data_IF_811200567290
#
_entry.id   IF_811200567290
#
_cell.length_a   1.000
_cell.length_b   1.000
_cell.length_c   1.000
_cell.angle_alpha   90.00
_cell.angle_beta   90.00
_cell.angle_gamma   90.00
#
_symmetry.space_group_name_H-M   'P 1'
#
loop_
_entity.id
_entity.type
_entity.pdbx_description
1 polymer ?
#
# COMPACT_ATOMS: atom_id res chain seq x y z
N UNK A 1 -0.68 -20.43 -11.52
CA UNK A 1 -2.02 -20.82 -12.26
C UNK A 1 -2.50 -19.67 -13.30
N UNK A 2 -2.05 -20.09 -14.62
CA UNK A 2 -2.86 -19.06 -15.49
C UNK A 2 -4.53 -18.72 -14.90
N UNK A 3 -4.24 -17.28 -15.45
CA UNK A 3 -5.64 -16.44 -15.69
C UNK A 3 -5.86 -16.04 -16.63
N UNK A 4 -7.32 -17.51 -17.03
CA UNK A 4 -8.02 -17.28 -18.77
C UNK A 4 -9.26 -16.59 -18.04
N UNK A 5 -9.14 -15.95 -19.04
CA UNK A 5 -10.69 -14.67 -19.38
C UNK A 5 -11.47 -14.79 -20.55
N UNK A 6 -12.62 -15.50 -20.41
CA UNK A 6 -13.18 -15.59 -21.74
C UNK A 6 -14.28 -14.70 -21.80
N UNK A 7 -14.01 -13.02 -22.04
CA UNK A 7 -14.48 -11.84 -22.55
C UNK A 7 -13.90 -10.79 -23.44
N UNK A 8 -14.89 -10.86 -24.78
CA UNK A 8 -14.20 -10.15 -26.00
C UNK A 8 -13.86 -8.37 -25.14
N UNK A 9 -14.59 -8.40 -24.16
CA UNK A 9 -14.56 -6.53 -24.15
C UNK A 9 -13.13 -6.50 -22.78
N UNK A 10 -13.00 -7.64 -22.29
CA UNK A 10 -12.24 -7.17 -21.63
C UNK A 10 -10.80 -7.30 -22.16
N UNK A 11 -11.20 -8.33 -23.35
CA UNK A 11 -9.49 -8.53 -23.96
C UNK A 11 -8.92 -7.28 -25.28
N UNK A 12 -10.35 -6.61 -25.11
CA UNK A 12 -9.99 -5.44 -25.86
C UNK A 12 -9.73 -4.16 -25.11
N UNK A 13 -9.69 -3.73 -24.21
CA UNK A 13 -9.68 -2.77 -22.67
C UNK A 13 -8.21 -3.37 -22.82
N UNK A 14 -7.92 -4.73 -22.10
CA UNK A 14 -6.70 -4.93 -22.09
C UNK A 14 -5.73 -4.42 -23.28
N UNK A 15 -6.03 -4.99 -24.65
CA UNK A 15 -4.95 -5.04 -25.57
C UNK A 15 -4.84 -3.19 -25.71
N UNK A 16 -5.92 -2.30 -25.72
CA UNK A 16 -5.88 -1.09 -25.49
C UNK A 16 -4.56 -0.36 -24.90
N UNK A 17 -5.16 -0.72 -23.26
CA UNK A 17 -4.10 -0.04 -22.21
C UNK A 17 -2.33 -0.61 -22.89
N UNK A 18 -2.45 -2.02 -22.98
CA UNK A 18 -0.95 -2.70 -23.54
C UNK A 18 -0.43 -1.48 -24.61
N UNK A 19 -0.96 -1.33 -25.67
CA UNK A 19 -0.78 -0.62 -26.91
C UNK A 19 -0.48 1.14 -25.91
N UNK A 20 -1.45 1.40 -25.16
CA UNK A 20 -1.16 2.55 -24.75
C UNK A 20 -0.02 2.94 -23.86
N UNK A 21 0.49 1.64 -23.28
CA UNK A 21 1.70 1.69 -22.02
C UNK A 21 3.13 1.61 -23.14
N UNK A 22 3.04 0.47 -24.29
CA UNK A 22 3.95 0.25 -24.38
C UNK A 22 4.40 -1.08 -23.89
N UNK A 23 3.29 -2.35 -23.29
CA UNK A 23 3.64 -3.28 -22.20
C UNK A 23 2.80 -4.48 -22.71
N UNK A 24 3.42 -5.76 -22.79
CA UNK A 24 2.39 -6.69 -22.97
C UNK A 24 1.12 -6.71 -21.90
N UNK A 25 0.61 -7.60 -23.17
CA UNK A 25 -1.43 -7.76 -22.08
C UNK A 25 -1.10 -7.88 -20.75
N UNK A 26 -0.19 -9.29 -20.53
CA UNK A 26 -0.46 -9.59 -18.79
C UNK A 26 0.43 -8.41 -17.99
N UNK A 27 1.29 -7.67 -18.53
CA UNK A 27 1.58 -6.32 -17.62
C UNK A 27 0.58 -5.42 -17.46
N UNK A 28 -0.05 -5.17 -18.75
CA UNK A 28 -1.30 -4.39 -18.81
C UNK A 28 -2.68 -4.78 -17.64
N UNK A 29 -2.70 -6.05 -17.56
CA UNK A 29 -3.56 -7.04 -16.46
C UNK A 29 -3.10 -6.29 -15.14
N UNK A 30 -1.51 -6.44 -14.90
CA UNK A 30 -0.79 -6.73 -13.69
C UNK A 30 -1.03 -4.84 -13.00
N UNK A 31 -0.93 -4.02 -14.50
CA UNK A 31 -0.64 -3.09 -13.73
C UNK A 31 -1.97 -2.07 -13.21
N UNK A 32 -2.76 -2.66 -14.38
CA UNK A 32 -4.46 -1.94 -14.11
C UNK A 32 -5.09 -2.77 -12.23
N UNK A 33 -4.93 -4.10 -12.37
CA UNK A 33 -5.35 -4.71 -11.23
C UNK A 33 -4.57 -3.98 -9.71
N UNK A 34 -2.94 -3.64 -10.02
CA UNK A 34 -2.26 -2.92 -8.82
C UNK A 34 -2.85 -1.93 -8.57
N UNK A 35 -3.27 -1.19 -9.61
CA UNK A 35 -3.78 0.51 -9.88
C UNK A 35 -4.95 0.57 -8.64
N UNK A 36 -5.64 0.04 -9.19
CA UNK A 36 -7.51 -1.04 -8.58
C UNK A 36 -7.49 -1.20 -6.66
N UNK A 37 -6.39 -1.97 -6.62
CA UNK A 37 -6.31 -2.23 -5.19
C UNK A 37 -5.36 -1.24 -4.66
N UNK A 38 -3.96 -0.51 -5.01
CA UNK A 38 -4.06 0.73 -4.71
C UNK A 38 -4.92 1.83 -4.09
N UNK A 39 -5.85 2.55 -4.99
CA UNK A 39 -6.71 2.99 -4.93
C UNK A 39 -7.50 2.69 -3.31
N UNK A 40 -8.51 1.07 -3.69
CA UNK A 40 -9.08 1.06 -2.44
C UNK A 40 -8.10 1.13 -1.41
N UNK A 41 -6.57 0.54 -1.02
CA UNK A 41 -6.04 0.65 0.20
C UNK A 41 -5.69 2.31 0.73
N UNK A 42 -6.14 2.91 -0.53
CA UNK A 42 -6.36 4.51 -0.49
C UNK A 42 -7.33 5.79 0.22
N UNK A 43 -8.50 4.52 -0.37
CA UNK A 43 -9.64 4.37 0.41
C UNK A 43 -10.04 4.59 1.32
N UNK A 44 -9.46 4.02 2.15
CA UNK A 44 -9.20 3.39 3.70
C UNK A 44 -9.20 4.85 3.91
N UNK A 45 -9.88 5.38 4.93
CA UNK A 45 -9.15 6.23 5.97
C UNK A 45 -7.88 6.14 6.87
N UNK A 46 -6.74 6.74 6.41
CA UNK A 46 -5.55 6.85 7.84
C UNK A 46 -5.56 6.37 8.81
N UNK A 47 -6.73 6.92 9.95
CA UNK A 47 -6.92 6.22 11.39
C UNK A 47 -7.01 4.35 11.22
N UNK A 48 -7.94 3.96 10.25
CA UNK A 48 -8.13 2.89 9.92
C UNK A 48 -6.87 1.68 9.69
N UNK A 49 -5.78 2.19 8.80
CA UNK A 49 -4.65 2.06 8.65
C UNK A 49 -3.57 1.97 9.07
N UNK A 50 -3.84 3.34 9.89
CA UNK A 50 -2.72 2.89 11.38
C UNK A 50 -3.30 2.00 12.88
N UNK A 51 -4.27 1.67 12.63
CA UNK A 51 -5.29 0.97 13.44
C UNK A 51 -4.67 -0.90 12.99
N UNK A 52 -4.75 -1.23 11.73
CA UNK A 52 -4.32 -2.30 10.96
C UNK A 52 -2.76 -2.44 11.12
N UNK A 53 -2.01 -1.12 11.04
CA UNK A 53 -0.84 -1.13 11.37
C UNK A 53 -0.13 -1.88 12.44
N UNK A 54 -0.65 -1.15 13.46
CA UNK A 54 -0.39 -1.15 15.00
C UNK A 54 -0.93 -2.89 15.32
N UNK A 55 -1.81 -3.30 14.92
CA UNK A 55 -2.54 -4.98 15.46
C UNK A 55 -1.30 -5.60 14.91
N UNK A 56 -0.45 -5.45 13.65
CA UNK A 56 0.10 -6.28 13.11
C UNK A 56 1.77 -6.36 13.51
N UNK A 57 2.09 -4.89 14.39
CA UNK A 57 3.23 -4.22 14.80
C UNK A 57 2.99 -3.93 15.98
N UNK A 58 2.59 -4.62 17.51
CA UNK A 58 2.13 -4.12 18.49
C UNK A 58 3.68 -3.58 19.00
N UNK A 59 3.10 -2.24 20.11
CA UNK A 59 4.16 -1.23 20.03
C UNK A 59 5.03 -2.36 21.40
N UNK A 60 6.09 -2.49 21.80
CA UNK A 60 6.45 -3.01 22.81
C UNK A 60 5.89 -2.19 24.41
N UNK A 61 5.73 -3.26 25.22
CA UNK A 61 5.46 -2.92 26.19
C UNK A 61 5.98 -1.59 26.46
N UNK A 62 5.05 -0.72 27.23
CA UNK A 62 5.06 0.44 27.83
C UNK A 62 6.08 0.35 29.00
N UNK A 63 7.58 1.41 28.91
CA UNK A 63 8.27 0.90 29.54
C UNK A 63 8.26 1.94 30.74
N UNK A 64 7.09 2.93 31.48
CA UNK A 64 7.03 3.34 32.34
C UNK A 64 7.99 5.24 32.69
N UNK A 65 8.56 5.14 31.69
CA UNK A 65 9.48 6.21 31.51
C UNK A 65 9.15 7.30 31.09
N UNK A 66 8.68 8.59 31.94
CA UNK A 66 8.71 10.02 30.61
C UNK A 66 9.22 10.30 29.90
N UNK A 67 8.37 10.76 28.53
CA UNK A 67 9.34 10.79 27.40
C UNK A 67 8.94 12.57 27.56
N UNK A 68 9.88 13.02 28.34
CA UNK A 68 9.72 14.56 28.92
C UNK A 68 10.93 15.13 27.88
N UNK A 69 11.39 16.46 28.08
CA UNK A 69 12.09 17.37 27.62
C UNK A 69 13.42 16.35 28.07
N UNK A 70 13.62 16.13 29.94
CA UNK A 70 15.48 15.81 29.32
C UNK A 70 15.78 14.35 28.66
N UNK A 71 14.80 13.71 28.57
CA UNK A 71 14.49 12.90 27.37
C UNK A 71 14.72 12.65 26.44
N UNK A 72 14.23 14.00 25.56
CA UNK A 72 14.23 14.24 24.24
C UNK A 72 15.55 14.96 23.94
N UNK A 73 16.03 15.89 25.06
CA UNK A 73 17.27 16.51 25.20
C UNK A 73 18.68 15.61 24.80
N UNK A 74 18.07 14.47 26.10
CA UNK A 74 19.76 13.72 25.72
C UNK A 74 19.58 12.81 24.41
N UNK A 75 18.68 12.38 24.00
CA UNK A 75 18.57 11.78 22.43
C UNK A 75 18.71 12.79 21.56
N UNK A 76 18.54 13.46 21.64
CA UNK A 76 19.32 14.42 20.54
C UNK A 76 20.47 15.68 20.84
N UNK A 77 21.27 15.10 21.57
CA UNK A 77 22.74 15.66 21.98
C UNK A 77 22.66 16.29 22.77
N UNK A 78 21.83 16.79 23.69
CA UNK A 78 21.67 18.26 24.34
C UNK A 78 21.65 19.27 23.58
N UNK A 79 21.23 19.63 22.50
CA UNK A 79 21.38 20.81 21.83
C UNK A 79 19.92 21.57 22.02
#
# INVERSE_FOLDING_TARGET
MPLYIKDDVTAELVAELAVLRGISKQDAVKLAVRAELQRLAEAVPLRDRLAAFRARHPLPASTGLPADKAFFDDLSGNL
#
